data_IF_521993869484
#
_entry.id   IF_521993869484
#
_cell.length_a   1.000
_cell.length_b   1.000
_cell.length_c   1.000
_cell.angle_alpha   90.00
_cell.angle_beta   90.00
_cell.angle_gamma   90.00
#
_symmetry.space_group_name_H-M   'P 1'
#
loop_
_entity.id
_entity.type
_entity.pdbx_description
1 polymer ?
#
# COMPACT_ATOMS: atom_id res chain seq x y z
N UNK A 1 -12.28 17.83 -25.94
CA UNK A 1 -12.26 18.13 -24.59
C UNK A 1 -12.55 16.79 -23.87
N UNK A 2 -12.93 15.85 -24.67
CA UNK A 2 -13.13 14.62 -24.07
C UNK A 2 -12.05 13.82 -23.88
N UNK A 3 -10.89 14.22 -24.59
CA UNK A 3 -9.45 13.16 -24.24
C UNK A 3 -8.67 13.41 -22.98
N UNK A 4 -8.55 14.91 -22.54
CA UNK A 4 -7.98 15.42 -21.04
C UNK A 4 -9.00 14.73 -20.04
N UNK A 5 -10.44 15.09 -20.26
CA UNK A 5 -11.08 14.36 -18.99
C UNK A 5 -10.99 12.57 -18.71
N UNK A 6 -10.62 11.92 -19.78
CA UNK A 6 -10.66 10.54 -20.24
C UNK A 6 -8.80 10.14 -18.98
N UNK A 7 -8.05 11.13 -19.36
CA UNK A 7 -6.49 11.39 -19.13
C UNK A 7 -6.68 11.29 -17.12
N UNK A 8 -7.51 12.09 -16.89
CA UNK A 8 -7.48 12.90 -16.16
C UNK A 8 -8.17 11.79 -15.00
N UNK A 9 -9.06 11.34 -15.35
CA UNK A 9 -10.17 9.79 -14.82
C UNK A 9 -9.26 8.47 -14.64
N UNK A 10 -8.30 8.30 -15.46
CA UNK A 10 -7.51 7.45 -15.63
C UNK A 10 -6.41 7.73 -14.17
N UNK A 11 -5.84 8.86 -14.42
CA UNK A 11 -4.39 8.53 -13.12
C UNK A 11 -5.50 9.09 -11.81
N UNK A 12 -7.06 9.50 -11.72
CA UNK A 12 -7.65 9.48 -10.66
C UNK A 12 -8.00 7.73 -10.11
N UNK A 13 -8.42 7.09 -10.99
CA UNK A 13 -8.18 5.48 -10.62
C UNK A 13 -7.22 4.95 -10.23
N UNK A 14 -6.34 5.15 -10.86
CA UNK A 14 -5.06 4.63 -10.09
C UNK A 14 -4.54 5.21 -8.70
N UNK A 15 -4.81 6.53 -8.58
CA UNK A 15 -4.72 7.15 -7.04
C UNK A 15 -5.28 6.57 -6.20
N UNK A 16 -6.99 6.05 -6.16
CA UNK A 16 -7.48 5.61 -5.79
C UNK A 16 -7.44 4.15 -5.42
N UNK A 17 -6.94 3.07 -6.44
CA UNK A 17 -6.07 1.96 -6.13
C UNK A 17 -5.04 1.82 -5.75
N UNK A 18 -4.00 2.50 -5.32
CA UNK A 18 -3.10 2.93 -4.92
C UNK A 18 -3.59 2.59 -3.06
N UNK A 19 -4.66 3.51 -3.01
CA UNK A 19 -4.78 4.15 -1.70
C UNK A 19 -5.81 3.10 -1.16
N UNK A 20 -6.60 2.30 -1.79
CA UNK A 20 -7.47 1.59 -1.16
C UNK A 20 -6.49 -0.07 -0.96
N UNK A 21 -5.47 -0.28 -2.05
CA UNK A 21 -5.10 -1.69 -1.66
C UNK A 21 -3.96 -1.17 -0.74
N UNK A 22 -3.62 -0.27 0.04
CA UNK A 22 -3.05 -0.05 0.87
C UNK A 22 -3.44 -0.03 2.22
N UNK A 23 -4.49 0.29 2.11
CA UNK A 23 -5.57 0.23 3.61
C UNK A 23 -5.78 -0.93 3.44
N UNK A 24 -5.96 -2.13 2.51
CA UNK A 24 -7.01 -3.14 2.24
C UNK A 24 -5.59 -4.13 3.01
N UNK A 25 -4.44 -3.92 2.59
CA UNK A 25 -3.06 -4.94 2.64
C UNK A 25 -3.21 -4.53 4.61
N UNK A 26 -3.46 -3.06 4.92
CA UNK A 26 -3.49 -2.85 6.26
C UNK A 26 -4.65 -3.76 7.32
N UNK A 27 -5.41 -3.76 6.64
CA UNK A 27 -6.09 -4.43 7.59
C UNK A 27 -6.38 -6.30 7.48
N UNK A 28 -5.83 -6.73 6.35
CA UNK A 28 -5.53 -7.78 5.95
C UNK A 28 -4.44 -8.19 6.97
N UNK A 29 -3.34 -7.76 7.03
CA UNK A 29 -2.20 -8.16 7.94
C UNK A 29 -2.11 -7.85 9.53
N UNK A 30 -3.32 -7.29 9.53
CA UNK A 30 -3.90 -6.79 11.14
C UNK A 30 -4.86 -7.56 11.85
N UNK A 31 -5.86 -8.85 10.73
CA UNK A 31 -6.55 -9.53 10.99
C UNK A 31 -5.76 -10.80 11.23
N UNK A 32 -4.77 -11.01 10.00
CA UNK A 32 -4.12 -12.11 10.37
C UNK A 32 -3.38 -12.16 11.52
N UNK A 33 -2.75 -11.47 12.05
CA UNK A 33 -1.54 -11.18 13.19
C UNK A 33 -2.70 -11.39 14.94
N UNK A 34 -4.03 -11.14 14.56
CA UNK A 34 -5.22 -11.05 15.60
C UNK A 34 -5.56 -13.11 15.50
N UNK A 35 -6.00 -13.50 14.29
CA UNK A 35 -6.11 -15.03 14.22
C UNK A 35 -4.86 -15.88 14.41
N UNK A 36 -3.74 -15.19 14.65
CA UNK A 36 -2.27 -15.88 14.64
C UNK A 36 -2.11 -17.08 14.28
N UNK A 37 -2.43 -16.99 12.65
CA UNK A 37 -1.81 -17.38 11.93
C UNK A 37 -0.93 -16.33 11.50
N UNK A 38 0.66 -17.39 10.58
CA UNK A 38 1.62 -17.10 10.18
C UNK A 38 1.35 -15.99 8.74
N UNK A 39 0.97 -14.98 8.79
CA UNK A 39 1.27 -13.52 8.36
C UNK A 39 1.66 -14.02 6.60
N UNK A 40 0.91 -14.61 5.86
CA UNK A 40 1.54 -14.95 4.53
C UNK A 40 2.41 -13.67 4.03
N UNK A 41 3.48 -13.68 3.92
CA UNK A 41 4.20 -12.89 3.59
C UNK A 41 4.14 -12.44 1.80
N UNK A 42 3.02 -12.94 1.03
CA UNK A 42 2.23 -12.20 -0.10
C UNK A 42 1.63 -10.95 0.11
N UNK A 43 2.43 -10.27 1.47
CA UNK A 43 2.23 -8.87 1.01
C UNK A 43 3.50 -8.40 -0.15
N UNK A 44 4.66 -8.86 -0.05
CA UNK A 44 5.85 -8.12 -0.83
C UNK A 44 5.14 -7.47 -2.52
N UNK A 45 4.20 -8.55 -3.27
CA UNK A 45 3.62 -7.63 -4.44
C UNK A 45 2.21 -7.03 -4.25
N UNK A 46 1.84 -6.56 -3.39
CA UNK A 46 1.03 -5.98 -2.67
C UNK A 46 1.52 -4.19 -2.66
N UNK A 47 2.80 -4.46 -1.73
CA UNK A 47 3.48 -3.10 -1.53
C UNK A 47 3.98 -2.53 -2.44
N UNK A 48 4.82 -3.44 -3.82
CA UNK A 48 5.10 -2.77 -4.98
C UNK A 48 4.26 -2.10 -6.08
N UNK A 49 2.83 -3.24 -5.86
CA UNK A 49 1.59 -2.44 -6.60
C UNK A 49 1.46 -1.12 -5.98
N UNK A 50 1.03 -1.39 -4.80
CA UNK A 50 0.73 0.60 -4.16
C UNK A 50 1.71 1.34 -4.77
N UNK A 51 2.98 1.42 -5.01
CA UNK A 51 4.14 2.04 -5.04
C UNK A 51 3.55 2.58 -6.19
N UNK A 52 3.49 1.61 -7.23
CA UNK A 52 3.64 1.67 -8.79
C UNK A 52 2.35 2.68 -9.00
N UNK A 53 1.28 1.93 -8.21
CA UNK A 53 0.40 3.22 -8.95
C UNK A 53 0.01 4.44 -8.29
N UNK A 54 0.47 4.38 -7.13
CA UNK A 54 1.01 6.11 -6.24
C UNK A 54 1.78 6.77 -7.16
N UNK A 55 2.90 6.00 -7.56
CA UNK A 55 3.83 6.87 -8.57
C UNK A 55 3.40 6.93 -9.60
N UNK A 56 2.57 6.48 -10.22
CA UNK A 56 1.67 6.91 -11.39
C UNK A 56 0.79 8.32 -11.59
N UNK A 57 -0.11 8.06 -10.41
CA UNK A 57 -0.89 9.31 -9.91
C UNK A 57 -0.31 10.10 -9.46
N UNK A 58 0.73 10.19 -9.41
CA UNK A 58 1.79 11.25 -9.08
C UNK A 58 1.95 12.17 -10.04
N UNK A 59 2.07 12.03 -11.24
CA UNK A 59 2.48 12.31 -12.45
C UNK A 59 1.61 13.46 -13.15
N UNK A 60 0.43 13.10 -12.85
CA UNK A 60 -1.13 13.99 -12.87
C UNK A 60 -1.31 15.30 -11.67
N UNK A 61 -0.97 16.50 -11.84
CA UNK A 61 -1.81 17.29 -11.19
C UNK A 61 -2.65 16.95 -10.29
N UNK A 62 -3.72 16.38 -10.80
CA UNK A 62 -5.51 16.46 -10.39
C UNK A 62 -4.96 15.01 -9.34
N UNK A 63 -4.28 13.87 -10.02
CA UNK A 63 -4.01 13.01 -8.71
C UNK A 63 -3.21 13.11 -7.56
N UNK A 64 -2.37 13.74 -7.83
CA UNK A 64 -1.04 14.33 -7.59
C UNK A 64 -1.23 13.90 -6.07
N UNK A 65 -2.10 14.48 -5.29
CA UNK A 65 -2.79 13.95 -3.44
C UNK A 65 -2.54 12.51 -3.28
N UNK A 66 -3.96 12.33 -4.28
CA UNK A 66 -4.21 10.85 -4.08
C UNK A 66 -3.07 9.78 -4.32
N UNK A 67 -2.55 10.22 -5.34
CA UNK A 67 -0.67 9.36 -5.61
C UNK A 67 0.50 9.40 -4.02
N UNK A 68 0.22 10.52 -4.09
CA UNK A 68 1.27 10.42 -2.46
C UNK A 68 0.86 10.14 -1.11
N UNK A 69 -0.77 9.94 -1.16
CA UNK A 69 -1.23 9.45 0.16
C UNK A 69 -0.85 7.25 -0.32
N UNK A 70 -0.99 7.32 -1.64
CA UNK A 70 -0.74 6.24 -1.60
C UNK A 70 0.43 5.17 -1.30
N UNK A 71 1.59 6.39 -1.79
CA UNK A 71 2.91 6.41 -1.21
C UNK A 71 3.33 6.28 0.35
N UNK A 72 2.60 6.96 0.75
CA UNK A 72 2.72 7.23 2.33
C UNK A 72 2.12 6.40 2.92
N UNK A 73 1.18 5.34 2.42
CA UNK A 73 0.51 4.20 3.14
C UNK A 73 1.51 2.82 2.85
N UNK A 74 2.18 3.23 1.55
CA UNK A 74 3.31 1.83 1.62
C UNK A 74 4.11 2.65 2.23
N UNK A 75 5.12 3.75 2.48
CA UNK A 75 6.03 3.88 3.44
C UNK A 75 5.43 3.19 4.87
N UNK A 76 4.49 3.68 5.23
CA UNK A 76 3.95 3.13 6.67
C UNK A 76 4.21 1.50 6.47
N UNK A 77 3.38 1.23 5.13
CA UNK A 77 3.18 -0.63 5.64
C UNK A 77 4.70 -1.42 5.85
N UNK A 78 5.68 -0.67 5.13
CA UNK A 78 6.67 -1.48 4.79
C UNK A 78 7.82 -1.38 6.56
N UNK A 79 7.26 -0.20 7.40
CA UNK A 79 7.91 0.37 8.31
C UNK A 79 6.88 -0.55 9.28
N UNK A 80 5.70 -0.95 9.28
CA UNK A 80 4.53 -1.41 9.98
C UNK A 80 5.26 -2.97 9.86
N UNK A 81 5.78 -3.58 9.12
CA UNK A 81 6.31 -4.99 9.23
C UNK A 81 7.59 -5.07 9.40
N UNK A 82 8.56 -4.21 9.02
CA UNK A 82 10.15 -3.97 9.99
C UNK A 82 9.48 -4.25 11.45
N UNK A 83 8.42 -3.24 12.22
CA UNK A 83 7.75 -3.28 13.83
C UNK A 83 7.61 -4.62 13.91
N UNK A 84 6.69 -5.29 13.30
CA UNK A 84 6.25 -6.52 13.48
C UNK A 84 7.18 -7.26 13.50
N UNK A 85 7.96 -7.62 12.59
CA UNK A 85 9.03 -8.40 12.54
C UNK A 85 10.33 -8.13 14.11
N UNK A 86 10.28 -7.25 14.09
CA UNK A 86 11.37 -7.48 15.82
C UNK A 86 10.94 -7.52 16.27
N UNK A 87 9.72 -7.07 16.95
CA UNK A 87 8.43 -8.08 17.53
C UNK A 87 8.27 -9.19 17.73
N UNK A 88 7.49 -9.45 16.59
CA UNK A 88 7.93 -11.32 16.48
C UNK A 88 9.08 -11.95 17.20
N UNK A 89 10.51 -11.21 16.59
CA UNK A 89 11.93 -11.73 16.88
C UNK A 89 12.26 -11.97 17.83
N UNK A 90 11.42 -10.61 19.04
CA UNK A 90 11.81 -10.39 20.18
C UNK A 90 10.91 -11.48 21.18
N UNK A 91 10.05 -12.10 20.56
CA UNK A 91 8.95 -12.44 21.29
C UNK A 91 9.32 -14.25 21.29
N UNK A 92 9.74 -14.79 19.81
CA UNK A 92 10.56 -15.90 19.32
C UNK A 92 11.59 -15.77 18.93
N UNK A 93 12.18 -15.77 19.23
CA UNK A 93 13.84 -15.72 17.97
C UNK A 93 14.11 -16.77 17.51
N UNK A 94 13.74 -16.37 16.62
CA UNK A 94 14.10 -17.52 15.09
C UNK A 94 15.97 -17.45 14.95
N UNK A 95 16.66 -18.55 15.15
CA UNK A 95 18.11 -18.30 14.32
C UNK A 95 18.09 -17.23 13.55
#
# INVERSE_FOLDING_TARGET
MELGALKQSIFNVFGWASVSLGLWTLIMINSWIIVGYDAPFTSRNFIILIFIFGIIATISKSSRSLGMWGIFLGCYLVLFMIVIFFVGWFIIPFP
#
